data_IF_868497541225
#
_entry.id   IF_868497541225
#
_cell.length_a   1.000
_cell.length_b   1.000
_cell.length_c   1.000
_cell.angle_alpha   90.00
_cell.angle_beta   90.00
_cell.angle_gamma   90.00
#
_symmetry.space_group_name_H-M   'P 1'
#
loop_
_entity.id
_entity.type
_entity.pdbx_description
1 polymer ?
#
# COMPACT_ATOMS: atom_id res chain seq x y z
N UNK A 1 -0.86 -1.23 -14.74
CA UNK A 1 -1.01 -1.19 -13.44
C UNK A 1 -2.63 -1.69 -12.95
N UNK A 2 -3.56 -1.16 -13.74
CA UNK A 2 -4.86 -1.57 -13.52
C UNK A 2 -5.14 -3.30 -13.04
N UNK A 3 -4.60 -3.68 -14.59
CA UNK A 3 -4.70 -5.32 -14.73
C UNK A 3 -3.81 -6.05 -13.64
N UNK A 4 -2.61 -5.40 -13.11
CA UNK A 4 -2.27 -6.28 -11.98
C UNK A 4 -2.23 -5.67 -10.73
N UNK A 5 -2.69 -4.13 -10.48
CA UNK A 5 -3.22 -4.41 -8.92
C UNK A 5 -4.67 -4.75 -8.28
N UNK A 6 -5.41 -4.77 -9.34
CA UNK A 6 -6.67 -4.52 -9.60
C UNK A 6 -7.16 -6.28 -9.66
N UNK A 7 -7.11 -6.56 -11.42
CA UNK A 7 -7.95 -7.89 -11.83
C UNK A 7 -6.98 -9.01 -11.79
N UNK A 8 -5.69 -8.75 -11.41
CA UNK A 8 -4.74 -10.13 -10.84
C UNK A 8 -5.24 -10.48 -9.56
N UNK A 9 -4.92 -8.97 -8.53
CA UNK A 9 -5.85 -9.30 -6.78
C UNK A 9 -6.82 -10.23 -6.92
N UNK A 10 -8.11 -9.53 -7.60
CA UNK A 10 -9.05 -9.75 -7.46
C UNK A 10 -9.25 -11.32 -8.12
N UNK A 11 -8.99 -11.85 -8.92
CA UNK A 11 -8.92 -12.90 -9.41
C UNK A 11 -7.70 -14.34 -8.42
N UNK A 12 -6.96 -13.95 -7.93
CA UNK A 12 -6.37 -14.57 -7.29
C UNK A 12 -6.90 -14.70 -5.70
N UNK A 13 -7.52 -13.85 -5.46
CA UNK A 13 -8.44 -14.05 -4.02
C UNK A 13 -9.62 -14.71 -4.45
N UNK A 14 -10.24 -14.81 -5.81
CA UNK A 14 -11.37 -15.91 -6.09
C UNK A 14 -11.06 -17.08 -6.02
N UNK A 15 -9.70 -17.10 -6.82
CA UNK A 15 -9.31 -18.51 -6.66
C UNK A 15 -8.67 -19.39 -5.60
N UNK A 16 -8.09 -18.56 -4.66
CA UNK A 16 -7.53 -18.94 -3.77
C UNK A 16 -8.68 -19.22 -2.02
N UNK A 17 -9.59 -18.49 -1.98
CA UNK A 17 -10.38 -18.60 -0.87
C UNK A 17 -11.49 -19.89 -0.52
N UNK A 18 -12.05 -20.34 -2.05
CA UNK A 18 -12.74 -21.53 -1.73
C UNK A 18 -11.95 -22.53 -1.31
N UNK A 19 -10.92 -22.74 -1.42
CA UNK A 19 -9.95 -23.72 -0.61
C UNK A 19 -9.90 -23.94 0.83
N UNK A 20 -9.24 -22.59 1.17
CA UNK A 20 -9.01 -22.19 2.67
C UNK A 20 -10.91 -22.14 3.19
N UNK A 21 -12.13 -21.72 2.69
CA UNK A 21 -13.69 -22.44 3.28
C UNK A 21 -13.43 -23.88 3.92
N UNK A 22 -12.95 -24.52 2.67
CA UNK A 22 -12.62 -26.16 2.39
C UNK A 22 -11.99 -26.47 3.37
N UNK A 23 -11.30 -25.92 3.95
CA UNK A 23 -10.04 -26.41 5.28
C UNK A 23 -10.76 -25.77 6.64
N UNK A 24 -11.79 -24.96 6.60
CA UNK A 24 -12.17 -24.20 7.62
C UNK A 24 -11.33 -22.92 8.30
N UNK A 25 -9.95 -22.92 7.24
CA UNK A 25 -9.18 -21.80 7.77
C UNK A 25 -8.54 -21.39 6.67
N UNK A 26 -7.56 -20.26 6.66
CA UNK A 26 -6.45 -19.59 5.85
C UNK A 26 -6.76 -17.98 6.23
N UNK A 27 -5.88 -17.53 5.25
CA UNK A 27 -5.26 -16.40 5.48
C UNK A 27 -4.37 -15.59 4.42
N UNK A 28 -5.01 -14.71 3.99
CA UNK A 28 -4.59 -13.78 2.87
C UNK A 28 -4.07 -12.11 3.07
N UNK A 29 -3.12 -11.83 2.83
CA UNK A 29 -2.22 -10.29 2.78
C UNK A 29 -1.92 -9.79 1.44
N UNK A 30 -3.09 -8.95 1.48
CA UNK A 30 -2.97 -7.85 0.38
C UNK A 30 -2.13 -6.70 0.33
N UNK A 31 -0.83 -6.72 -0.29
CA UNK A 31 -0.39 -5.44 -0.27
C UNK A 31 -0.77 -4.52 -1.06
N UNK A 32 -0.97 -3.40 -0.61
CA UNK A 32 -1.49 -1.86 -0.65
C UNK A 32 -0.30 -0.85 -0.67
N UNK A 33 -0.83 0.16 -0.32
CA UNK A 33 0.58 1.31 0.38
C UNK A 33 0.11 2.24 1.05
N UNK A 34 0.61 3.32 1.60
CA UNK A 34 -0.02 4.09 2.28
C UNK A 34 -0.48 5.39 0.98
N UNK A 35 -0.76 5.17 -0.42
CA UNK A 35 -1.00 5.87 -1.55
C UNK A 35 -2.63 5.31 -1.59
N UNK A 36 -3.04 4.26 -0.80
CA UNK A 36 -4.29 3.79 -0.83
C UNK A 36 -5.64 4.75 -0.33
N UNK A 37 -4.98 5.87 0.75
CA UNK A 37 -5.34 6.34 1.23
C UNK A 37 -5.52 7.99 1.10
N UNK A 38 -5.00 8.00 0.07
CA UNK A 38 -5.34 9.73 -0.62
C UNK A 38 -4.71 9.74 -2.12
N UNK A 39 -5.72 10.33 -2.76
CA UNK A 39 -5.31 10.91 -4.18
C UNK A 39 -3.58 11.48 -4.44
N UNK A 40 -2.97 10.72 -5.40
CA UNK A 40 -1.56 11.44 -5.37
C UNK A 40 -1.37 11.76 -6.71
N UNK A 41 -1.49 13.14 -6.63
CA UNK A 41 -1.60 14.28 -8.21
C UNK A 41 -0.05 13.65 -9.03
N UNK A 42 0.14 13.49 -10.07
CA UNK A 42 1.31 12.92 -10.79
C UNK A 42 1.32 11.20 -10.60
N UNK A 43 0.05 10.30 -9.73
CA UNK A 43 0.57 9.14 -9.61
C UNK A 43 -0.79 8.40 -9.56
N UNK A 44 -1.85 9.36 -10.30
CA UNK A 44 -2.96 8.73 -10.13
C UNK A 44 -3.61 7.64 -10.38
N UNK A 45 -3.45 7.04 -11.13
CA UNK A 45 -3.59 5.61 -11.42
C UNK A 45 -2.99 4.71 -10.03
N UNK A 46 -2.11 5.07 -9.80
CA UNK A 46 -1.39 4.32 -8.67
C UNK A 46 -2.02 4.74 -7.47
N UNK A 47 -2.33 5.35 -6.83
CA UNK A 47 -3.19 5.48 -5.86
C UNK A 47 -3.98 5.35 -5.32
N UNK A 48 -5.13 5.27 -7.39
CA UNK A 48 -6.74 4.76 -7.26
C UNK A 48 -6.63 3.34 -7.14
N UNK A 49 -5.97 2.57 -8.26
CA UNK A 49 -5.51 0.94 -7.88
C UNK A 49 -5.26 0.74 -6.32
N UNK A 50 -4.41 1.81 -5.90
CA UNK A 50 -4.00 0.97 -4.40
C UNK A 50 -5.23 1.14 -3.68
N UNK A 51 -5.96 2.20 -3.34
CA UNK A 51 -7.40 2.16 -2.99
C UNK A 51 -8.33 1.43 -2.73
N UNK A 52 -8.41 0.70 -4.19
CA UNK A 52 -8.64 -0.69 -4.83
C UNK A 52 -8.47 -2.16 -3.73
N UNK A 53 -7.25 -1.65 -3.50
CA UNK A 53 -6.77 -2.97 -2.78
C UNK A 53 -7.04 -3.11 -1.20
N UNK A 54 -7.12 -1.59 -0.57
CA UNK A 54 -7.44 -1.67 0.24
C UNK A 54 -9.28 -1.83 0.30
N UNK A 55 -9.75 -1.47 -0.18
CA UNK A 55 -11.26 -1.16 0.48
C UNK A 55 -11.72 -2.47 -0.44
N UNK A 56 -11.29 -3.35 -1.25
CA UNK A 56 -11.61 -4.72 -1.46
C UNK A 56 -11.01 -5.65 -0.36
N UNK A 57 -9.87 -5.46 0.31
CA UNK A 57 -9.57 -6.35 1.52
C UNK A 57 -10.70 -6.17 2.29
N UNK A 58 -10.52 -4.58 2.99
CA UNK A 58 -12.23 -4.99 3.75
C UNK A 58 -13.25 -5.25 3.79
N UNK A 59 -13.69 -4.98 2.78
CA UNK A 59 -15.02 -5.82 2.13
C UNK A 59 -14.80 -7.43 2.26
N UNK A 60 -13.93 -8.23 1.57
CA UNK A 60 -13.96 -9.64 1.44
C UNK A 60 -13.59 -9.78 2.77
N UNK A 61 -13.07 -9.29 3.55
CA UNK A 61 -12.31 -9.79 5.02
C UNK A 61 -14.09 -10.13 5.74
N UNK A 62 -14.60 -8.75 5.75
CA UNK A 62 -16.36 -8.67 6.56
C UNK A 62 -17.22 -10.52 6.10
N UNK A 63 -17.02 -10.28 4.23
CA UNK A 63 -17.88 -11.57 3.74
C UNK A 63 -17.20 -13.13 4.09
N UNK A 64 -15.67 -13.08 4.69
CA UNK A 64 -15.49 -14.47 4.60
C UNK A 64 -14.51 -14.80 6.20
N UNK A 65 -14.65 -13.89 7.22
CA UNK A 65 -14.32 -13.44 8.89
C UNK A 65 -15.56 -14.76 9.40
N UNK A 66 -16.45 -14.59 8.84
CA UNK A 66 -17.06 -15.96 9.20
C UNK A 66 -16.82 -17.15 8.94
N UNK A 67 -16.02 -17.45 7.87
CA UNK A 67 -15.59 -18.90 7.50
C UNK A 67 -14.55 -19.12 7.68
N UNK A 68 -13.84 -18.51 9.23
CA UNK A 68 -12.61 -18.62 9.47
C UNK A 68 -11.33 -18.09 8.93
N UNK A 69 -11.98 -17.28 7.88
CA UNK A 69 -10.43 -17.01 6.66
C UNK A 69 -10.49 -15.33 6.91
N UNK A 70 -9.11 -15.09 7.22
CA UNK A 70 -8.44 -13.89 8.18
C UNK A 70 -7.51 -13.66 6.89
N UNK A 71 -7.93 -11.89 6.59
CA UNK A 71 -7.88 -11.15 5.69
C UNK A 71 -7.35 -9.43 6.15
N UNK A 72 -6.05 -9.24 5.78
CA UNK A 72 -5.46 -7.90 5.91
C UNK A 72 -5.06 -7.46 4.74
N UNK A 73 -5.27 -6.09 4.58
CA UNK A 73 -4.32 -4.80 3.64
C UNK A 73 -3.37 -4.62 4.52
N UNK A 74 -2.05 -5.12 3.63
CA UNK A 74 -0.68 -4.23 4.31
C UNK A 74 -0.15 -3.04 3.55
N UNK A 75 -0.26 -1.77 4.04
CA UNK A 75 0.14 -0.42 3.41
C UNK A 75 1.56 0.00 3.83
N UNK A 76 2.61 -0.45 2.72
CA UNK A 76 3.77 -0.03 3.19
C UNK A 76 3.64 1.53 2.85
N UNK A 77 5.06 2.73 3.43
CA UNK A 77 5.09 3.55 3.44
C UNK A 77 6.54 3.69 2.23
N UNK A 78 7.80 4.59 2.39
CA UNK A 78 8.65 4.46 1.53
C UNK A 78 9.41 3.04 1.84
N UNK A 79 9.70 1.83 0.99
CA UNK A 79 10.30 0.86 1.23
C UNK A 79 12.19 0.89 0.44
N UNK A 80 12.79 0.52 1.52
CA UNK A 80 13.96 0.23 0.38
C UNK A 80 13.99 -1.27 -0.28
N UNK A 81 13.93 -0.75 -1.18
CA UNK A 81 13.70 -2.34 -2.52
C UNK A 81 14.22 -1.35 -3.93
N UNK A 82 14.14 -2.71 -4.92
CA UNK A 82 14.33 -2.28 -5.94
C UNK A 82 13.82 -1.38 -7.02
N UNK A 83 12.60 -1.64 -6.37
CA UNK A 83 11.38 -0.44 -6.73
C UNK A 83 11.42 0.63 -7.37
N UNK A 84 12.36 1.27 -7.02
CA UNK A 84 12.43 2.87 -6.72
C UNK A 84 13.45 2.58 -8.35
N UNK A 85 14.63 1.65 -8.02
CA UNK A 85 15.35 1.69 -8.99
C UNK A 85 14.69 1.38 -10.75
N UNK A 86 14.03 0.43 -10.62
CA UNK A 86 12.78 -0.05 -11.52
C UNK A 86 12.07 1.30 -12.13
N UNK A 87 11.42 1.82 -11.02
CA UNK A 87 10.27 2.47 -11.78
C UNK A 87 10.77 3.35 -12.67
N UNK A 88 12.29 4.38 -12.13
CA UNK A 88 13.08 5.29 -13.06
C UNK A 88 13.59 4.45 -13.88
N UNK A 89 14.09 3.42 -14.14
CA UNK A 89 14.96 2.66 -15.38
C UNK A 89 14.89 3.41 -16.72
N UNK A 90 13.62 2.94 -16.87
CA UNK A 90 13.17 4.06 -18.51
C UNK A 90 13.89 5.54 -18.09
N UNK A 91 14.10 6.49 -17.57
CA UNK A 91 14.19 7.94 -17.57
C UNK A 91 15.39 8.27 -16.75
N UNK A 92 16.14 8.57 -17.40
CA UNK A 92 17.53 8.97 -16.47
C UNK A 92 17.25 10.37 -16.05
N UNK A 93 16.09 11.14 -16.19
CA UNK A 93 16.15 11.96 -15.64
C UNK A 93 15.46 12.13 -14.04
N UNK A 94 14.09 11.10 -14.32
CA UNK A 94 13.66 10.28 -12.58
C UNK A 94 15.03 9.36 -12.16
N UNK A 95 15.86 8.65 -12.62
CA UNK A 95 16.71 8.04 -11.97
C UNK A 95 17.64 8.98 -11.15
N UNK A 96 18.30 10.07 -11.67
CA UNK A 96 19.25 10.90 -11.40
C UNK A 96 18.60 11.34 -10.32
N UNK A 97 17.27 11.60 -10.26
CA UNK A 97 16.47 12.55 -9.45
C UNK A 97 16.26 11.78 -7.91
N UNK A 98 15.99 10.33 -8.42
CA UNK A 98 15.57 9.27 -7.29
C UNK A 98 17.34 9.20 -6.25
N UNK A 99 18.26 8.95 -6.75
CA UNK A 99 19.47 9.28 -6.13
C UNK A 99 19.84 10.62 -5.30
N UNK A 100 19.14 11.96 -5.69
CA UNK A 100 18.95 13.11 -5.25
C UNK A 100 18.20 12.83 -3.87
N UNK A 101 17.09 11.77 -3.92
CA UNK A 101 15.86 11.94 -2.82
C UNK A 101 16.36 10.76 -1.97
N UNK A 102 17.59 9.92 -2.04
CA UNK A 102 18.39 8.71 -1.09
C UNK A 102 18.73 9.34 -0.30
N UNK A 103 19.35 10.85 -0.23
CA UNK A 103 19.68 11.39 0.90
C UNK A 103 18.49 11.86 1.64
N UNK A 104 17.71 11.64 1.17
CA UNK A 104 16.39 11.74 2.34
C UNK A 104 15.68 10.75 3.33
N UNK A 105 16.43 9.72 3.96
CA UNK A 105 16.65 8.51 4.17
C UNK A 105 15.14 8.42 5.68
N UNK A 106 14.16 9.74 5.88
CA UNK A 106 13.48 10.15 7.35
C UNK A 106 12.15 8.97 6.63
N UNK A 107 12.06 7.93 7.28
CA UNK A 107 11.27 6.91 7.16
C UNK A 107 10.92 5.79 6.59
N UNK A 108 11.96 5.64 5.75
CA UNK A 108 12.22 4.37 4.71
C UNK A 108 12.28 3.00 5.54
N UNK A 109 11.65 2.12 5.33
CA UNK A 109 11.75 0.94 6.19
C UNK A 109 12.54 0.00 5.20
N UNK A 110 12.98 -0.94 5.49
CA UNK A 110 13.85 -2.61 4.39
C UNK A 110 12.07 -3.19 4.49
N UNK A 111 12.64 -4.03 3.17
CA UNK A 111 11.67 -5.35 3.04
C UNK A 111 11.22 -6.04 4.06
N UNK A 112 12.34 -6.04 4.63
CA UNK A 112 12.41 -7.68 5.91
C UNK A 112 11.47 -6.76 7.51
N UNK A 113 11.50 -5.67 7.37
CA UNK A 113 10.96 -4.83 8.41
C UNK A 113 9.72 -4.85 8.26
N UNK A 114 9.50 -4.32 6.92
CA UNK A 114 7.92 -4.02 6.27
C UNK A 114 7.35 -5.24 6.78
N UNK A 115 7.63 -6.82 6.02
CA UNK A 115 7.30 -8.32 6.11
C UNK A 115 7.05 -8.57 7.99
N UNK A 116 8.37 -8.19 8.51
CA UNK A 116 8.07 -8.73 10.00
C UNK A 116 6.51 -8.01 10.56
N UNK A 117 6.59 -6.63 10.74
CA UNK A 117 5.81 -5.63 10.95
C UNK A 117 4.53 -6.31 10.32
N UNK A 118 4.42 -6.81 9.50
CA UNK A 118 2.88 -7.17 9.06
C UNK A 118 2.54 -8.18 8.80
N UNK A 119 3.32 -9.29 9.38
CA UNK A 119 3.20 -10.52 9.94
C UNK A 119 2.84 -10.50 11.11
N UNK A 120 3.23 -9.53 12.10
CA UNK A 120 2.86 -9.26 13.51
C UNK A 120 1.21 -8.46 13.85
N UNK A 121 1.30 -7.62 12.43
CA UNK A 121 -0.22 -7.13 12.77
C UNK A 121 -1.27 -8.24 12.12
N UNK A 122 -0.84 -9.19 10.93
CA UNK A 122 -1.42 -10.19 10.40
C UNK A 122 -2.05 -11.00 12.10
N UNK A 123 -0.85 -11.60 12.40
CA UNK A 123 -1.46 -12.60 13.81
C UNK A 123 -2.06 -11.78 14.89
N UNK A 124 -2.35 -10.62 15.08
CA UNK A 124 -2.83 -9.75 15.79
C UNK A 124 -4.41 -9.45 15.31
N UNK A 125 -5.26 -10.33 14.12
CA UNK A 125 -6.19 -10.53 13.23
C UNK A 125 -6.38 -8.49 13.12
N UNK A 126 -5.10 -7.57 12.31
CA UNK A 126 -5.86 -6.54 12.59
C UNK A 126 -6.43 -6.57 10.72
N UNK A 127 -7.51 -5.45 10.64
CA UNK A 127 -8.01 -5.31 9.23
C UNK A 127 -7.12 -4.52 8.35
N UNK A 128 -6.31 -3.47 8.71
CA UNK A 128 -4.86 -3.12 7.91
C UNK A 128 -4.13 -2.32 8.79
N UNK A 129 -2.79 -2.75 8.30
CA UNK A 129 -1.57 -1.46 8.71
C UNK A 129 -0.80 -1.21 7.81
N UNK A 130 -0.90 0.10 8.31
CA UNK A 130 0.16 1.36 8.04
C UNK A 130 1.91 0.83 8.64
N UNK A 131 2.69 1.11 7.90
CA UNK A 131 3.80 0.35 7.88
C UNK A 131 5.22 1.52 8.34
N UNK A 132 5.39 1.32 9.45
CA UNK A 132 6.23 2.55 9.87
C UNK A 132 5.50 3.45 10.90
N UNK A 133 6.42 3.76 11.99
CA UNK A 133 5.55 5.34 13.31
C UNK A 133 5.68 6.16 12.41
N UNK A 134 6.69 6.88 11.83
CA UNK A 134 6.25 8.16 11.13
C UNK A 134 5.59 8.14 10.06
N UNK A 135 5.23 7.36 9.51
CA UNK A 135 4.14 7.29 8.50
C UNK A 135 2.86 7.09 8.78
N UNK A 136 2.71 6.38 10.41
CA UNK A 136 1.52 6.57 10.72
C UNK A 136 0.85 7.75 11.35
N UNK A 137 2.15 8.45 12.19
CA UNK A 137 1.49 9.68 12.09
C UNK A 137 1.41 10.90 11.39
N UNK A 138 2.58 10.77 10.51
CA UNK A 138 2.16 11.95 9.36
C UNK A 138 0.69 11.77 8.63
N UNK A 139 -0.01 10.52 8.61
CA UNK A 139 -1.26 10.03 7.62
C UNK A 139 -2.61 10.13 9.11
N UNK A 140 -2.15 10.45 10.16
CA UNK A 140 -3.41 10.43 11.25
C UNK A 140 -3.44 11.80 11.12
N UNK A 141 -2.15 12.94 10.72
CA UNK A 141 -2.27 14.14 10.83
C UNK A 141 -3.42 14.33 9.18
N UNK A 142 -3.24 13.98 8.70
CA UNK A 142 -4.04 13.95 7.37
C UNK A 142 -5.68 13.67 7.58
N UNK A 143 -5.94 13.31 8.57
CA UNK A 143 -7.20 13.24 8.84
C UNK A 143 -7.80 14.02 9.23
N UNK A 144 -7.45 15.15 9.54
CA UNK A 144 -7.95 17.06 10.05
C UNK A 144 -7.75 17.53 9.09
N UNK A 145 -7.20 17.54 8.03
CA UNK A 145 -7.00 18.38 6.75
C UNK A 145 -8.71 18.04 6.07
N UNK A 146 -8.83 19.07 5.07
CA UNK A 146 -9.89 18.72 4.55
C UNK A 146 -9.43 17.85 2.93
N UNK A 147 -10.21 17.12 2.21
CA UNK A 147 -9.74 16.67 0.58
C UNK A 147 -9.47 17.80 0.16
N UNK A 148 -9.05 18.78 -0.45
CA UNK A 148 -8.36 20.50 -0.58
C UNK A 148 -6.79 20.46 -0.03
N UNK A 149 -6.62 20.21 1.47
CA UNK A 149 -5.74 20.49 1.65
C UNK A 149 -4.86 19.34 1.55
N UNK A 150 -5.55 17.86 2.13
CA UNK A 150 -4.88 16.53 1.55
C UNK A 150 -3.90 16.85 0.25
N UNK A 151 -5.35 17.07 -0.98
CA UNK A 151 -4.48 17.13 -2.27
C UNK A 151 -3.65 18.32 -3.01
N UNK A 152 -3.34 19.24 -1.94
CA UNK A 152 -2.15 20.18 -1.84
C UNK A 152 -1.21 19.64 -1.54
N UNK A 153 -1.49 19.16 -0.50
CA UNK A 153 -0.19 18.15 0.50
C UNK A 153 0.45 17.34 -0.26
N UNK A 154 -0.75 16.28 -0.69
CA UNK A 154 0.63 15.12 -1.34
C UNK A 154 0.64 15.84 -3.14
N UNK A 155 -0.17 16.55 -3.75
CA UNK A 155 0.35 17.18 -4.82
C UNK A 155 1.96 18.20 -4.68
N UNK A 156 1.83 18.78 -3.29
CA UNK A 156 3.49 19.23 -3.09
C UNK A 156 4.92 18.35 -2.87
N UNK A 157 4.19 17.32 -2.49
CA UNK A 157 5.40 16.27 -2.28
C UNK A 157 5.72 15.35 -3.71
N UNK A 158 4.57 15.21 -4.41
CA UNK A 158 5.18 14.56 -5.98
C UNK A 158 5.37 15.59 -6.58
N UNK A 159 4.73 16.94 -6.77
CA UNK A 159 5.61 17.79 -7.51
C UNK A 159 7.03 17.96 -8.25
N UNK A 160 7.43 17.87 -6.90
CA UNK A 160 9.06 17.47 -7.14
C UNK A 160 9.16 16.61 -7.53
N UNK A 161 8.39 15.44 -8.09
CA UNK A 161 9.15 14.39 -8.30
C UNK A 161 9.09 14.59 -10.56
N UNK A 162 7.70 14.84 -10.87
CA UNK A 162 7.17 15.26 -12.46
C UNK A 162 7.64 16.39 -12.64
N UNK A 163 8.58 17.26 -12.39
CA UNK A 163 9.17 18.21 -12.88
C UNK A 163 10.36 18.17 -13.53
#
# INVERSE_FOLDING_TARGET
MIQLNVVALTDLCHLCIPDMIAKGEGGIINVGSMASLSPIPYAGIYSSTKAYVLMFSEAIRYEYQSKGIQIMALLPGGTESEFAKVATEKSEKLTRRNEKRTGSTIGMQTSAEVAIEGLAAFEKNKQYILCGRNNRLLFSLTKLMTRKGVLNFTGSMFKKIAG
#
